data_IF_207813193291
#
_entry.id   IF_207813193291
#
_cell.length_a   1.000
_cell.length_b   1.000
_cell.length_c   1.000
_cell.angle_alpha   90.00
_cell.angle_beta   90.00
_cell.angle_gamma   90.00
#
_symmetry.space_group_name_H-M   'P 1'
#
loop_
_entity.id
_entity.type
_entity.pdbx_description
1 polymer ?
#
# COMPACT_ATOMS: atom_id res chain seq x y z
N UNK A 1 22.73 3.24 -14.11
CA UNK A 1 20.89 3.09 -13.71
C UNK A 1 21.16 1.44 -13.28
N UNK A 2 21.32 1.19 -12.23
CA UNK A 2 21.38 0.21 -11.27
C UNK A 2 20.64 -0.58 -11.56
N UNK A 3 20.20 -1.81 -11.74
CA UNK A 3 18.63 -3.17 -11.60
C UNK A 3 18.90 -3.37 -10.68
N UNK A 4 17.44 -3.48 -9.96
CA UNK A 4 17.78 -4.35 -8.37
C UNK A 4 17.68 -5.60 -8.85
N UNK A 5 18.46 -6.53 -7.80
CA UNK A 5 18.94 -8.41 -7.73
C UNK A 5 17.97 -8.39 -6.98
N UNK A 6 17.34 -9.91 -7.23
CA UNK A 6 16.80 -10.78 -6.29
C UNK A 6 17.08 -11.58 -5.34
N UNK A 7 17.13 -11.36 -4.22
CA UNK A 7 17.61 -12.35 -2.96
C UNK A 7 16.36 -13.14 -2.71
N UNK A 8 16.76 -14.56 -2.76
CA UNK A 8 16.43 -15.58 -2.08
C UNK A 8 15.60 -15.66 -0.76
N UNK A 9 14.69 -15.86 -0.22
CA UNK A 9 13.95 -15.35 0.92
C UNK A 9 13.40 -16.69 2.02
N UNK A 10 14.26 -16.82 3.10
CA UNK A 10 13.51 -17.47 4.24
C UNK A 10 12.40 -17.04 4.44
N UNK A 11 11.23 -17.84 4.89
CA UNK A 11 9.85 -17.54 5.73
C UNK A 11 10.26 -16.81 6.40
N UNK A 12 9.10 -15.60 7.22
CA UNK A 12 9.11 -14.81 8.23
C UNK A 12 7.86 -15.48 9.53
N UNK A 13 8.08 -15.56 10.54
CA UNK A 13 7.65 -15.97 12.00
C UNK A 13 6.27 -14.85 11.74
N UNK A 14 4.76 -14.86 11.70
CA UNK A 14 3.69 -14.01 11.51
C UNK A 14 3.51 -13.77 13.66
N UNK A 15 3.57 -12.30 13.66
CA UNK A 15 3.24 -11.35 14.76
C UNK A 15 2.95 -10.26 14.79
N UNK A 16 1.51 -10.48 14.54
CA UNK A 16 0.39 -9.44 14.19
C UNK A 16 -0.19 -8.32 14.79
N UNK A 17 0.17 -7.18 14.63
CA UNK A 17 -0.19 -5.91 15.79
C UNK A 17 -1.49 -5.53 15.54
N UNK A 18 -2.55 -5.63 16.49
CA UNK A 18 -3.79 -5.14 16.13
C UNK A 18 -3.56 -3.62 16.37
N UNK A 19 -4.21 -2.76 15.39
CA UNK A 19 -4.29 -1.22 14.93
C UNK A 19 -5.68 -1.51 16.01
N UNK A 20 -6.13 -1.01 16.50
CA UNK A 20 -7.41 -0.20 17.11
C UNK A 20 -7.77 1.10 16.19
N UNK A 21 -8.44 0.40 15.19
CA UNK A 21 -9.22 1.72 14.60
C UNK A 21 -10.83 2.03 15.25
N UNK A 22 -11.05 2.88 15.62
CA UNK A 22 -12.03 3.11 16.37
C UNK A 22 -13.29 3.65 15.01
N UNK A 23 -13.83 2.87 14.95
CA UNK A 23 -14.98 2.31 13.51
C UNK A 23 -15.31 1.35 13.77
N UNK A 24 -16.06 1.17 14.06
CA UNK A 24 -17.43 0.02 14.23
C UNK A 24 -16.65 -1.12 13.59
N UNK A 25 -15.78 -2.16 14.05
CA UNK A 25 -15.21 -3.30 13.49
C UNK A 25 -13.51 -3.11 13.04
N UNK A 26 -13.36 -4.33 12.89
CA UNK A 26 -11.80 -3.99 12.18
C UNK A 26 -11.96 -3.80 10.60
N UNK A 27 -11.17 -2.86 10.11
CA UNK A 27 -11.01 -2.45 8.48
C UNK A 27 -11.22 -3.47 7.41
N UNK A 28 -12.05 -3.11 6.40
CA UNK A 28 -11.93 -4.57 5.55
C UNK A 28 -11.62 -3.73 3.86
N UNK A 29 -10.95 -4.75 3.21
CA UNK A 29 -10.74 -4.13 2.00
C UNK A 29 -12.10 -4.14 1.22
N UNK A 30 -12.36 -3.60 0.48
CA UNK A 30 -13.16 -3.37 -0.54
C UNK A 30 -13.33 -4.26 -1.29
N UNK A 31 -14.32 -4.85 -2.03
CA UNK A 31 -14.37 -6.24 -2.71
C UNK A 31 -13.92 -6.34 -4.08
N UNK A 32 -13.89 -4.94 -4.60
CA UNK A 32 -13.11 -4.75 -6.16
C UNK A 32 -11.09 -4.91 -5.85
N UNK A 33 -10.97 -5.41 -4.34
CA UNK A 33 -9.39 -5.40 -3.91
C UNK A 33 -9.15 -6.99 -4.03
N UNK A 34 -9.12 -7.85 -4.55
CA UNK A 34 -8.22 -8.77 -4.24
C UNK A 34 -6.72 -8.96 -4.38
N UNK A 35 -5.86 -7.34 -4.46
CA UNK A 35 -4.39 -8.07 -4.18
C UNK A 35 -3.85 -7.91 -3.06
N UNK A 36 -2.58 -8.60 -2.88
CA UNK A 36 -2.18 -8.82 -2.08
C UNK A 36 -0.91 -8.07 -1.79
N UNK A 37 -0.43 -7.59 -0.75
CA UNK A 37 1.10 -6.39 -0.29
C UNK A 37 2.17 -7.21 0.14
N UNK A 38 3.17 -7.65 -0.91
CA UNK A 38 4.36 -8.05 -0.30
C UNK A 38 5.69 -7.00 -0.45
N UNK A 39 6.06 -7.14 0.99
CA UNK A 39 7.62 -6.45 1.64
C UNK A 39 8.57 -6.81 1.65
N UNK A 40 9.57 -6.75 0.76
CA UNK A 40 11.12 -6.65 1.40
C UNK A 40 11.72 -5.52 1.58
N UNK A 41 12.95 -5.66 2.17
CA UNK A 41 13.51 -4.31 2.91
C UNK A 41 14.79 -4.73 1.97
N UNK A 42 16.24 -3.17 2.44
CA UNK A 42 17.10 -3.26 2.07
C UNK A 42 17.92 -4.23 3.14
N UNK A 43 19.15 -4.81 3.27
CA UNK A 43 19.48 -5.24 4.20
C UNK A 43 20.11 -4.04 5.44
N UNK A 44 19.38 -4.44 7.00
CA UNK A 44 19.63 -3.70 7.92
C UNK A 44 18.34 -2.72 8.25
N UNK A 45 17.18 -2.66 7.28
CA UNK A 45 16.01 -2.26 7.72
C UNK A 45 14.56 -2.97 8.36
N UNK A 46 14.31 -3.21 9.25
CA UNK A 46 13.43 -3.51 10.02
C UNK A 46 12.04 -3.37 9.46
N UNK A 47 11.29 -4.73 8.82
CA UNK A 47 10.13 -3.90 8.23
C UNK A 47 8.93 -3.84 9.26
N UNK A 48 9.03 -4.19 10.58
CA UNK A 48 8.65 -3.93 11.80
C UNK A 48 8.83 -2.63 12.39
N UNK A 49 9.86 -2.01 12.21
CA UNK A 49 9.82 -0.93 12.71
C UNK A 49 8.73 0.18 12.51
N UNK A 50 8.29 1.17 13.65
CA UNK A 50 7.52 2.38 13.15
C UNK A 50 7.35 2.75 11.76
N UNK A 51 8.80 3.16 11.48
CA UNK A 51 8.64 4.14 10.26
C UNK A 51 8.45 2.66 9.01
N UNK A 52 9.02 2.06 9.02
CA UNK A 52 8.39 0.98 7.99
C UNK A 52 6.84 0.36 7.76
N UNK A 53 6.39 0.39 9.06
CA UNK A 53 5.13 -0.11 8.97
C UNK A 53 4.01 1.26 9.05
N UNK A 54 4.27 2.61 9.25
CA UNK A 54 3.94 3.83 8.38
C UNK A 54 3.77 3.91 6.97
N UNK A 55 5.34 3.69 6.66
CA UNK A 55 5.41 4.13 4.85
C UNK A 55 4.58 3.04 3.83
N UNK A 56 4.76 1.66 4.74
CA UNK A 56 4.10 0.54 4.00
C UNK A 56 2.47 0.66 3.95
N UNK A 57 1.65 1.32 5.24
CA UNK A 57 0.54 1.39 5.44
C UNK A 57 -0.02 2.89 4.24
N UNK A 58 0.75 3.27 4.42
CA UNK A 58 0.61 5.15 3.61
C UNK A 58 0.80 4.38 2.14
N UNK A 59 1.58 3.38 1.72
CA UNK A 59 1.52 3.33 0.22
C UNK A 59 0.53 2.30 -0.88
N UNK A 60 0.15 1.03 0.42
CA UNK A 60 -0.95 0.51 1.00
C UNK A 60 -1.91 0.89 0.65
N UNK A 61 -2.27 2.25 1.47
CA UNK A 61 -3.86 2.88 1.34
C UNK A 61 -3.65 3.74 -0.06
N UNK A 62 -2.66 4.32 -0.61
CA UNK A 62 -2.33 5.11 -2.21
C UNK A 62 -2.90 4.19 -3.07
N UNK A 63 -2.31 3.30 -2.99
CA UNK A 63 -2.53 2.07 -4.33
C UNK A 63 -4.22 1.78 -4.17
N UNK A 64 -4.46 1.55 -3.03
CA UNK A 64 -6.09 1.06 -3.04
C UNK A 64 -7.01 2.47 -3.13
N UNK A 65 -6.66 3.46 -3.17
CA UNK A 65 -7.30 4.99 -3.27
C UNK A 65 -7.48 5.30 -4.64
N UNK A 66 -6.65 4.54 -5.31
CA UNK A 66 -6.20 4.50 -6.82
C UNK A 66 -7.00 3.58 -7.39
N UNK A 67 -7.53 2.53 -6.99
CA UNK A 67 -8.58 1.50 -7.16
C UNK A 67 -10.13 1.79 -7.10
N UNK A 68 -9.80 2.08 -5.67
CA UNK A 68 -11.57 1.68 -5.08
C UNK A 68 -11.92 3.43 -4.51
N UNK A 69 -11.52 4.38 -4.92
CA UNK A 69 -11.74 5.96 -4.29
C UNK A 69 -10.98 5.47 -3.09
N UNK A 70 -11.33 7.33 -2.64
CA UNK A 70 -10.72 7.70 -1.52
C UNK A 70 -11.28 6.91 -0.12
N UNK A 71 -12.40 6.64 -0.21
CA UNK A 71 -13.21 6.21 0.84
C UNK A 71 -12.71 4.35 0.92
N UNK A 72 -12.33 3.65 0.09
CA UNK A 72 -11.38 2.43 0.00
C UNK A 72 -9.99 2.56 0.47
N UNK A 73 -9.14 3.64 0.86
CA UNK A 73 -8.52 3.87 1.58
C UNK A 73 -8.54 3.50 3.31
N UNK A 74 -6.82 3.20 3.65
CA UNK A 74 -6.78 2.86 5.13
C UNK A 74 -7.69 4.36 5.92
N UNK A 75 -8.42 4.16 7.16
CA UNK A 75 -8.51 4.82 8.27
C UNK A 75 -7.67 5.98 8.03
N UNK A 76 -8.07 7.20 8.15
CA UNK A 76 -6.95 8.44 8.71
C UNK A 76 -6.30 8.30 7.62
N UNK A 77 -5.59 7.60 6.05
CA UNK A 77 -4.96 8.11 4.90
C UNK A 77 -5.43 9.39 4.47
N UNK A 78 -6.69 9.71 4.40
CA UNK A 78 -7.24 11.07 3.74
C UNK A 78 -6.68 12.10 4.83
N UNK A 79 -6.34 12.38 6.11
CA UNK A 79 -5.87 13.20 6.69
C UNK A 79 -4.74 13.11 6.48
N UNK A 80 -3.86 12.88 5.90
CA UNK A 80 -2.10 13.05 6.12
C UNK A 80 -2.17 13.41 4.62
N UNK A 81 -2.71 13.45 3.93
CA UNK A 81 -2.50 13.16 2.14
C UNK A 81 -3.18 14.45 1.50
N UNK A 82 -2.97 15.99 2.26
CA UNK A 82 -2.66 17.35 1.53
C UNK A 82 -3.35 16.98 -0.18
N UNK A 83 -4.45 16.90 -0.53
CA UNK A 83 -4.61 16.80 -2.24
C UNK A 83 -5.99 18.32 -2.04
N UNK A 84 -6.18 18.53 -3.14
CA UNK A 84 -7.39 19.59 -3.58
C UNK A 84 -8.36 18.67 -3.30
N UNK A 85 -9.60 18.92 -3.11
CA UNK A 85 -11.03 18.17 -3.16
C UNK A 85 -11.38 18.10 -4.80
N UNK A 86 -10.47 18.46 -5.55
CA UNK A 86 -11.08 18.20 -7.20
C UNK A 86 -9.92 17.50 -8.06
N UNK A 87 -8.99 16.46 -7.65
CA UNK A 87 -8.63 15.80 -8.03
C UNK A 87 -9.02 14.44 -8.00
N UNK A 88 -10.25 14.29 -7.15
CA UNK A 88 -11.53 13.16 -7.07
C UNK A 88 -12.10 12.61 -8.10
N UNK A 89 -11.02 12.25 -9.50
CA UNK A 89 -11.54 11.83 -10.36
C UNK A 89 -12.08 10.79 -10.51
N UNK A 90 -13.30 10.31 -11.19
CA UNK A 90 -14.13 9.45 -11.09
C UNK A 90 -14.10 8.49 -11.83
N UNK A 91 -13.23 7.42 -11.11
CA UNK A 91 -13.28 6.37 -11.49
C UNK A 91 -14.52 5.51 -10.83
N UNK A 92 -15.58 5.28 -11.58
CA UNK A 92 -16.63 4.83 -11.15
C UNK A 92 -16.27 3.36 -10.19
N UNK A 93 -16.98 3.29 -8.64
CA UNK A 93 -16.30 2.37 -8.08
C UNK A 93 -16.87 1.24 -8.40
N UNK A 94 -15.93 0.26 -8.19
CA UNK A 94 -16.59 -1.23 -8.87
C UNK A 94 -16.08 -1.44 -10.61
N UNK A 95 -15.97 -0.59 -11.08
CA UNK A 95 -15.81 -1.15 -12.84
C UNK A 95 -14.41 -1.69 -13.06
N UNK A 96 -12.92 -1.71 -12.32
CA UNK A 96 -12.19 -2.26 -12.15
C UNK A 96 -11.86 -3.48 -10.98
N UNK A 97 -11.93 -4.16 -10.80
CA UNK A 97 -10.88 -5.51 -10.27
C UNK A 97 -9.56 -5.32 -10.46
N UNK A 98 -9.06 -5.40 -9.41
CA UNK A 98 -7.18 -5.80 -9.64
C UNK A 98 -6.99 -7.27 -8.23
N UNK A 99 -6.75 -8.34 -9.23
CA UNK A 99 -6.04 -9.28 -8.46
C UNK A 99 -4.35 -10.06 -9.07
N UNK A 100 -4.22 -10.37 -8.23
CA UNK A 100 -2.91 -10.50 -8.13
C UNK A 100 -1.73 -9.94 -6.75
N UNK A 101 -0.62 -10.04 -6.78
CA UNK A 101 0.62 -9.38 -6.01
C UNK A 101 1.32 -8.36 -6.29
N UNK A 102 0.58 -7.23 -5.49
CA UNK A 102 2.02 -5.88 -5.47
C UNK A 102 3.54 -6.25 -4.74
N UNK A 103 4.23 -6.37 -5.28
CA UNK A 103 5.48 -6.23 -4.39
C UNK A 103 6.06 -4.76 -4.43
N UNK A 104 6.69 -4.65 -3.01
CA UNK A 104 7.32 -3.48 -2.96
C UNK A 104 8.25 -4.17 -2.34
N UNK A 105 9.35 -3.10 -2.33
CA UNK A 105 10.62 -3.25 -1.50
C UNK A 105 10.84 -1.57 -0.61
N UNK A 106 11.31 -1.83 0.49
CA UNK A 106 11.54 -0.73 1.20
C UNK A 106 13.29 -0.45 0.79
N UNK A 107 14.17 0.59 0.11
CA UNK A 107 15.40 0.52 0.23
C UNK A 107 16.31 1.45 1.03
N UNK A 108 15.03 2.34 1.83
CA UNK A 108 15.96 3.45 2.69
C UNK A 108 14.75 3.71 3.85
N UNK A 109 15.01 3.74 4.83
CA UNK A 109 13.72 4.47 5.82
C UNK A 109 15.37 5.66 6.21
N UNK A 110 15.01 6.77 6.54
CA UNK A 110 16.20 7.54 6.93
C UNK A 110 15.77 8.75 8.51
N UNK A 111 15.73 9.01 9.24
CA UNK A 111 15.22 10.18 10.23
C UNK A 111 16.22 11.16 9.56
N UNK A 112 15.38 11.92 8.88
CA UNK A 112 15.91 13.59 9.03
C UNK A 112 16.23 14.53 10.09
N UNK A 113 15.22 14.44 10.36
CA UNK A 113 15.28 15.28 12.28
C UNK A 113 13.85 14.51 13.37
N UNK A 114 13.75 15.35 14.23
CA UNK A 114 13.56 14.86 15.38
C UNK A 114 12.15 13.63 15.31
N UNK A 115 11.39 14.40 14.17
CA UNK A 115 10.07 13.69 13.84
C UNK A 115 9.91 13.59 12.45
N UNK A 116 10.64 13.87 11.44
CA UNK A 116 10.90 13.59 10.02
C UNK A 116 11.45 12.66 9.48
N UNK A 117 10.96 11.49 8.34
CA UNK A 117 11.41 10.39 7.85
C UNK A 117 11.42 10.56 6.41
N UNK A 118 12.36 10.37 6.03
CA UNK A 118 12.78 10.10 4.58
C UNK A 118 12.78 8.76 3.84
N UNK A 119 11.94 7.85 3.44
CA UNK A 119 11.87 6.89 2.45
C UNK A 119 11.53 6.72 1.16
N UNK A 120 12.42 5.40 0.73
CA UNK A 120 12.50 4.96 -0.65
C UNK A 120 11.79 3.88 -0.74
N UNK A 121 11.23 3.60 -1.63
CA UNK A 121 10.18 2.70 -1.81
C UNK A 121 10.37 2.54 -3.63
N UNK A 122 10.67 0.84 -4.07
CA UNK A 122 10.50 0.32 -5.40
C UNK A 122 8.92 -0.48 -5.15
N UNK A 123 8.26 -0.32 -6.06
CA UNK A 123 7.30 -1.03 -6.90
C UNK A 123 7.47 -1.86 -7.79
N UNK A 124 7.48 -2.86 -8.00
CA UNK A 124 7.88 -3.93 -9.49
C UNK A 124 6.22 -4.45 -9.86
N UNK A 125 5.85 -3.77 -10.74
CA UNK A 125 4.92 -4.50 -11.25
C UNK A 125 4.78 -5.91 -11.41
N UNK A 126 4.33 -6.86 -11.17
CA UNK A 126 4.26 -8.30 -11.28
C UNK A 126 2.86 -8.96 -11.10
N UNK A 127 2.64 -9.80 -11.95
CA UNK A 127 1.41 -10.12 -12.32
C UNK A 127 -0.35 -9.51 -11.88
N UNK A 128 -0.07 -8.24 -11.39
CA UNK A 128 -1.43 -7.67 -10.92
C UNK A 128 -2.42 -7.70 -12.18
N UNK A 129 -3.53 -8.17 -12.48
CA UNK A 129 -4.43 -7.90 -13.74
C UNK A 129 -5.51 -7.34 -13.22
N UNK A 130 -5.75 -6.26 -13.96
CA UNK A 130 -6.61 -5.49 -13.57
C UNK A 130 -7.40 -5.67 -15.01
N UNK A 131 -8.72 -6.14 -14.48
CA UNK A 131 -9.79 -6.70 -15.17
C UNK A 131 -10.79 -5.85 -15.30
N UNK A 132 -10.82 -4.77 -16.13
CA UNK A 132 -11.90 -3.46 -16.67
C UNK A 132 -13.30 -4.25 -16.68
N UNK A 133 -14.35 -4.17 -15.65
CA UNK A 133 -15.80 -5.16 -16.30
C UNK A 133 -16.10 -4.16 -17.24
N UNK A 134 -16.15 -4.32 -18.75
CA UNK A 134 -17.29 -4.13 -19.50
C UNK A 134 -18.28 -3.40 -19.23
N UNK A 135 -18.60 -1.71 -19.40
CA UNK A 135 -20.16 -1.28 -19.49
C UNK A 135 -20.95 -2.24 -19.99
N UNK A 136 -21.79 -3.23 -19.32
CA UNK A 136 -22.90 -3.61 -19.67
C UNK A 136 -24.16 -2.66 -20.83
N UNK A 137 -24.39 -3.33 -21.88
CA UNK A 137 -25.63 -2.52 -22.11
C UNK A 137 -26.77 -2.71 -21.95
#
# INVERSE_FOLDING_TARGET
MTACSTPSTPAPSSSSARVTSNINGPYQLPDNIGTTFRWTSAPGIDLLSPIAVVTRAFIESDYIKTISQFRGAYPGWYRVVAGPPGFMESATPGTVTVDGTVYHRLQKAQRLRHNEWTTVTCTYPDEATTTRQPDGK
#
